data_IF_347996255593
#
_entry.id   IF_347996255593
#
_cell.length_a   1.000
_cell.length_b   1.000
_cell.length_c   1.000
_cell.angle_alpha   90.00
_cell.angle_beta   90.00
_cell.angle_gamma   90.00
#
_symmetry.space_group_name_H-M   'P 1'
#
loop_
_entity.id
_entity.type
_entity.pdbx_description
1 polymer ?
#
# COMPACT_ATOMS: atom_id res chain seq x y z
N UNK A 1 9.51 -3.87 -0.94
CA UNK A 1 8.40 -4.34 -1.09
C UNK A 1 8.42 -4.28 -2.92
N UNK A 2 7.67 -2.85 -3.20
CA UNK A 2 7.14 -2.40 -4.53
C UNK A 2 8.15 -2.84 -5.71
N UNK A 3 9.22 -2.81 -5.22
CA UNK A 3 10.40 -3.24 -6.06
C UNK A 3 10.28 -4.66 -6.73
N UNK A 4 10.02 -5.58 -5.71
CA UNK A 4 10.43 -6.73 -6.12
C UNK A 4 9.13 -7.33 -6.72
N UNK A 5 8.05 -6.52 -6.53
CA UNK A 5 6.28 -6.47 -7.48
C UNK A 5 7.10 -6.56 -8.72
N UNK A 6 7.87 -5.48 -9.33
CA UNK A 6 8.38 -5.04 -10.74
C UNK A 6 9.09 -5.85 -11.20
N UNK A 7 10.24 -6.19 -10.53
CA UNK A 7 10.97 -7.30 -11.13
C UNK A 7 10.76 -8.98 -11.23
N UNK A 8 9.57 -9.25 -10.66
CA UNK A 8 9.41 -10.46 -10.95
C UNK A 8 8.57 -11.03 -12.04
N UNK A 9 7.36 -9.72 -12.40
CA UNK A 9 6.49 -10.60 -13.51
C UNK A 9 7.81 -10.49 -14.92
N UNK A 10 8.97 -9.35 -15.22
CA UNK A 10 10.38 -8.91 -15.90
C UNK A 10 10.67 -10.61 -15.99
N UNK A 11 11.00 -10.81 -14.57
CA UNK A 11 11.86 -12.22 -14.70
C UNK A 11 11.23 -13.66 -15.05
N UNK A 12 9.75 -13.36 -14.57
CA UNK A 12 8.64 -14.64 -15.20
C UNK A 12 8.76 -14.27 -16.62
N UNK A 13 8.61 -13.32 -17.57
CA UNK A 13 8.62 -13.35 -18.69
C UNK A 13 9.76 -13.62 -19.39
N UNK A 14 10.90 -13.66 -19.27
CA UNK A 14 12.07 -14.39 -19.24
C UNK A 14 11.96 -15.90 -19.64
N UNK A 15 11.70 -16.87 -18.53
CA UNK A 15 11.56 -17.67 -17.66
C UNK A 15 10.35 -18.43 -18.70
N UNK A 16 9.21 -17.99 -18.87
CA UNK A 16 8.53 -17.99 -19.98
C UNK A 16 9.37 -18.03 -21.60
N UNK A 17 9.70 -17.24 -21.54
CA UNK A 17 10.62 -16.89 -22.92
C UNK A 17 11.46 -18.62 -23.42
N UNK A 18 12.30 -19.06 -21.82
CA UNK A 18 12.83 -20.61 -22.20
C UNK A 18 11.99 -21.81 -22.61
N UNK A 19 10.39 -21.92 -22.63
CA UNK A 19 9.68 -22.52 -23.17
C UNK A 19 8.92 -22.23 -24.30
N UNK A 20 9.94 -21.15 -25.12
CA UNK A 20 8.67 -21.18 -26.49
C UNK A 20 10.16 -21.56 -27.48
N UNK A 21 9.67 -21.94 -28.61
CA UNK A 21 10.75 -22.75 -29.82
C UNK A 21 11.51 -21.56 -30.23
N UNK A 22 12.37 -21.67 -29.91
CA UNK A 22 13.32 -20.76 -31.04
C UNK A 22 14.42 -19.77 -29.83
N UNK A 23 14.38 -20.01 -28.48
CA UNK A 23 15.53 -19.28 -27.70
C UNK A 23 16.29 -20.10 -27.25
N UNK A 24 17.86 -19.51 -27.77
CA UNK A 24 18.79 -19.64 -27.86
C UNK A 24 19.03 -19.79 -25.75
N UNK A 25 18.66 -19.93 -24.42
CA UNK A 25 18.01 -20.04 -23.26
C UNK A 25 19.04 -21.23 -22.92
N UNK A 26 19.74 -21.43 -22.27
CA UNK A 26 19.96 -22.38 -21.45
C UNK A 26 19.33 -23.04 -20.27
N UNK A 27 18.84 -24.23 -20.34
CA UNK A 27 18.61 -25.10 -18.47
C UNK A 27 19.20 -24.28 -17.74
N UNK A 28 20.32 -23.50 -17.23
CA UNK A 28 21.18 -23.48 -16.42
C UNK A 28 19.91 -21.54 -16.05
N UNK A 29 20.22 -21.02 -17.22
CA UNK A 29 19.34 -19.97 -17.58
C UNK A 29 17.99 -19.93 -16.62
N UNK A 30 17.07 -20.72 -16.98
CA UNK A 30 15.84 -21.11 -16.52
C UNK A 30 15.74 -21.14 -14.97
N UNK A 31 16.85 -22.19 -14.69
CA UNK A 31 16.62 -22.46 -12.85
C UNK A 31 17.34 -20.92 -12.42
N UNK A 32 17.96 -20.34 -13.00
CA UNK A 32 18.70 -19.00 -12.21
C UNK A 32 17.66 -17.91 -12.23
N UNK A 33 16.62 -18.04 -13.27
CA UNK A 33 15.48 -17.54 -13.49
C UNK A 33 14.27 -17.63 -11.97
N UNK A 34 14.00 -18.88 -12.48
CA UNK A 34 13.64 -19.66 -11.44
C UNK A 34 13.90 -19.25 -9.95
N UNK A 35 15.09 -19.65 -9.41
CA UNK A 35 15.73 -19.17 -8.05
C UNK A 35 15.55 -18.07 -7.99
N UNK A 36 16.15 -16.78 -8.90
CA UNK A 36 15.92 -15.53 -8.55
C UNK A 36 14.45 -14.80 -8.02
N UNK A 37 13.36 -15.33 -8.87
CA UNK A 37 11.96 -15.04 -8.24
C UNK A 37 11.56 -15.98 -7.00
N UNK A 38 12.01 -17.03 -6.84
CA UNK A 38 12.07 -17.72 -5.00
C UNK A 38 12.93 -16.53 -4.19
N UNK A 39 13.93 -16.41 -4.28
CA UNK A 39 14.74 -15.32 -3.90
C UNK A 39 13.97 -14.12 -3.41
N UNK A 40 13.73 -13.27 -4.44
CA UNK A 40 12.46 -11.95 -4.59
C UNK A 40 11.51 -12.32 -3.41
N UNK A 41 10.74 -12.71 -3.91
CA UNK A 41 9.64 -13.39 -3.32
C UNK A 41 9.73 -13.46 -1.77
N UNK A 42 10.99 -14.50 -1.16
CA UNK A 42 11.35 -14.50 0.03
C UNK A 42 11.36 -13.28 0.61
N UNK A 43 12.22 -12.36 0.23
CA UNK A 43 12.76 -11.55 0.53
C UNK A 43 11.95 -10.52 0.69
N UNK A 44 10.52 -10.24 -0.42
CA UNK A 44 9.49 -9.44 -0.24
C UNK A 44 8.47 -9.36 0.75
N UNK A 45 8.25 -11.34 0.80
CA UNK A 45 7.81 -11.18 2.26
C UNK A 45 8.45 -10.92 3.57
N UNK A 46 9.47 -11.55 3.68
CA UNK A 46 10.05 -10.81 4.84
C UNK A 46 10.17 -9.26 4.78
N UNK A 47 10.29 -8.28 3.96
CA UNK A 47 10.46 -6.89 4.22
C UNK A 47 9.37 -6.64 4.41
N UNK A 48 8.06 -7.10 3.53
CA UNK A 48 6.83 -6.66 3.95
C UNK A 48 5.96 -6.75 5.10
N UNK A 49 6.61 -7.90 6.17
CA UNK A 49 6.79 -8.11 7.43
C UNK A 49 7.29 -7.20 8.16
N UNK A 50 8.34 -6.44 8.01
CA UNK A 50 9.10 -5.80 8.47
C UNK A 50 8.63 -4.27 8.81
N UNK A 51 7.86 -4.13 7.78
CA UNK A 51 7.40 -3.03 6.88
C UNK A 51 6.32 -2.74 7.95
N UNK A 52 5.46 -3.54 7.97
CA UNK A 52 3.67 -3.60 8.59
C UNK A 52 4.02 -3.92 9.89
N UNK A 53 5.17 -4.31 10.87
CA UNK A 53 5.65 -4.65 12.16
C UNK A 53 5.92 -3.08 12.37
N UNK A 54 7.02 -2.45 11.75
CA UNK A 54 7.52 -1.13 12.33
C UNK A 54 6.44 0.02 12.20
N UNK A 55 5.02 -0.53 11.20
CA UNK A 55 4.36 0.81 11.23
C UNK A 55 3.34 0.62 12.01
N UNK A 56 3.14 -0.19 12.46
CA UNK A 56 2.35 -0.92 13.70
C UNK A 56 2.79 0.02 14.94
N UNK A 57 4.18 -0.05 14.94
CA UNK A 57 4.57 0.43 16.07
C UNK A 57 4.88 2.03 16.15
N UNK A 58 5.28 2.41 15.07
CA UNK A 58 5.02 4.11 14.91
C UNK A 58 3.68 4.50 14.90
N UNK A 59 2.49 3.81 14.18
CA UNK A 59 0.90 4.15 14.78
C UNK A 59 0.86 3.80 16.25
N UNK A 60 1.01 2.68 17.01
CA UNK A 60 1.03 2.84 18.28
C UNK A 60 1.56 4.30 19.48
N UNK A 61 3.16 4.60 18.97
CA UNK A 61 3.57 5.95 19.08
C UNK A 61 2.92 6.91 19.29
N UNK A 62 2.27 7.33 18.21
CA UNK A 62 1.38 8.28 17.88
C UNK A 62 0.05 8.66 18.36
N UNK A 63 -0.71 7.04 18.98
CA UNK A 63 -1.73 7.07 19.61
C UNK A 63 -1.56 7.59 21.06
N UNK A 64 -0.11 7.23 21.37
CA UNK A 64 -0.06 7.68 22.69
C UNK A 64 0.21 9.09 22.83
N UNK A 65 0.76 8.97 21.87
CA UNK A 65 1.27 10.69 21.84
C UNK A 65 0.32 11.53 21.96
N UNK A 66 -1.13 11.17 21.24
CA UNK A 66 -2.01 12.18 20.56
C UNK A 66 -2.54 12.15 21.98
N UNK A 67 -3.07 10.92 22.37
CA UNK A 67 -3.92 10.75 23.90
C UNK A 67 -3.52 11.37 24.99
N UNK A 68 -2.19 11.44 24.99
CA UNK A 68 -1.18 12.48 26.16
C UNK A 68 -1.50 13.72 26.12
N UNK A 69 -1.63 14.07 24.80
CA UNK A 69 -1.52 15.58 23.96
C UNK A 69 -3.20 16.27 24.15
N UNK A 70 -3.88 15.34 24.09
CA UNK A 70 -5.27 16.04 24.32
C UNK A 70 -5.87 15.80 26.00
N UNK A 71 -5.43 14.54 26.21
CA UNK A 71 -5.94 15.03 28.12
C UNK A 71 -5.08 15.75 28.71
N UNK A 72 -4.11 16.12 28.42
CA UNK A 72 -3.08 17.65 29.19
C UNK A 72 -3.73 19.01 28.54
N UNK A 73 -4.38 18.95 27.15
CA UNK A 73 -5.17 20.24 26.91
C UNK A 73 -6.23 19.97 27.86
N UNK A 74 -6.63 18.76 27.89
CA UNK A 74 -8.45 19.19 28.61
C UNK A 74 -8.15 19.25 29.76
N UNK A 75 -7.32 19.09 30.88
CA UNK A 75 -7.03 19.74 31.89
C UNK A 75 -6.52 21.23 31.85
N UNK A 76 -6.55 21.95 30.86
CA UNK A 76 -5.49 22.95 31.15
C UNK A 76 -7.00 23.86 30.56
N UNK A 77 -8.30 23.34 30.11
CA UNK A 77 -9.43 24.27 29.45
C UNK A 77 -10.23 24.52 30.68
N UNK A 78 -10.76 25.95 30.89
CA UNK A 78 -11.46 26.31 31.64
C UNK A 78 -12.89 25.84 31.65
N UNK A 79 -13.76 25.67 32.55
CA UNK A 79 -14.56 24.39 32.90
C UNK A 79 -15.67 25.52 32.20
N UNK A 80 -15.97 26.40 31.86
CA UNK A 80 -16.76 26.86 30.54
C UNK A 80 -16.15 26.44 29.21
N UNK A 81 -15.12 26.38 28.71
CA UNK A 81 -14.59 25.85 27.27
C UNK A 81 -14.88 23.95 27.33
N UNK A 82 -14.71 23.77 28.49
CA UNK A 82 -14.82 22.41 28.26
C UNK A 82 -16.29 21.75 28.81
N UNK A 83 -16.95 22.72 29.11
CA UNK A 83 -18.25 22.48 28.88
C UNK A 83 -19.19 22.58 27.61
N UNK A 84 -18.44 23.88 26.82
CA UNK A 84 -19.11 23.73 25.93
C UNK A 84 -18.39 22.40 24.22
N UNK A 85 -17.30 22.02 24.70
CA UNK A 85 -17.06 20.96 24.45
C UNK A 85 -17.43 19.69 25.35
N UNK A 86 -18.93 19.12 25.10
CA UNK A 86 -19.17 18.30 26.06
C UNK A 86 -18.10 17.13 26.07
N UNK A 87 -17.80 16.66 26.87
CA UNK A 87 -16.96 15.75 27.40
C UNK A 87 -16.82 14.31 26.55
N UNK A 88 -17.79 13.82 26.18
CA UNK A 88 -18.37 12.74 25.52
C UNK A 88 -17.55 13.23 23.69
N UNK A 89 -17.64 14.24 23.58
CA UNK A 89 -16.60 14.68 22.05
C UNK A 89 -15.60 14.25 22.35
N UNK A 90 -14.71 14.40 23.19
CA UNK A 90 -13.53 14.42 23.56
C UNK A 90 -12.92 13.05 23.60
N UNK A 91 -14.17 12.18 24.78
CA UNK A 91 -14.03 10.45 24.45
C UNK A 91 -14.28 10.03 23.11
N UNK A 92 -15.18 10.39 22.34
CA UNK A 92 -15.31 9.80 21.34
C UNK A 92 -13.94 10.27 20.21
N UNK A 93 -13.32 11.44 20.18
CA UNK A 93 -12.42 11.65 19.27
C UNK A 93 -10.93 10.59 19.84
N UNK A 94 -10.85 10.29 21.40
CA UNK A 94 -10.20 9.52 21.46
C UNK A 94 -10.32 7.95 20.97
N UNK A 95 -11.27 7.61 20.97
CA UNK A 95 -11.98 6.67 20.70
C UNK A 95 -12.15 5.80 19.43
N UNK A 96 -12.83 7.15 18.25
CA UNK A 96 -12.81 7.04 16.82
C UNK A 96 -11.90 7.83 16.26
N UNK A 97 -11.21 8.51 16.49
CA UNK A 97 -10.51 9.14 15.21
C UNK A 97 -8.86 8.52 16.00
N UNK A 98 -8.36 8.84 16.78
CA UNK A 98 -7.17 8.81 17.38
C UNK A 98 -6.82 7.05 17.27
N UNK A 99 -7.94 6.31 17.12
CA UNK A 99 -7.50 4.64 17.23
C UNK A 99 -7.35 4.54 15.41
N UNK A 100 -7.45 5.10 14.69
CA UNK A 100 -7.49 5.02 13.38
C UNK A 100 -6.08 5.48 12.84
N UNK A 101 -5.38 5.88 14.19
CA UNK A 101 -3.82 5.72 13.44
C UNK A 101 -3.25 5.05 13.43
N UNK A 102 -3.38 3.79 13.44
CA UNK A 102 -2.69 2.70 13.55
C UNK A 102 -2.96 1.86 12.26
N UNK A 103 -3.76 2.22 11.92
CA UNK A 103 -3.90 1.44 9.87
C UNK A 103 -3.58 2.55 9.18
N UNK A 104 -3.82 4.07 9.31
CA UNK A 104 -3.48 4.88 8.38
C UNK A 104 -2.22 4.84 8.39
N UNK A 105 -1.17 4.71 9.13
CA UNK A 105 0.44 4.85 9.10
C UNK A 105 0.82 3.83 7.77
N UNK A 106 0.04 2.68 7.86
CA UNK A 106 0.26 1.56 6.86
C UNK A 106 0.04 2.04 5.26
N UNK A 107 -1.11 2.87 5.02
CA UNK A 107 -1.76 3.41 3.61
C UNK A 107 -0.79 4.47 3.47
N UNK A 108 -0.25 5.37 4.42
CA UNK A 108 0.08 6.85 3.87
C UNK A 108 1.49 6.42 2.93
N UNK A 109 2.31 5.22 3.32
CA UNK A 109 3.51 5.08 1.69
C UNK A 109 2.62 4.44 0.39
N UNK A 110 1.51 3.99 0.96
CA UNK A 110 1.27 3.52 -0.33
C UNK A 110 0.18 4.34 -0.98
N UNK A 111 0.37 5.48 -1.07
CA UNK A 111 -0.60 7.00 -1.03
C UNK A 111 0.36 7.53 -1.96
N UNK A 112 1.88 7.60 -2.19
CA UNK A 112 2.40 8.03 -3.11
C UNK A 112 2.94 7.32 -3.88
N UNK A 113 3.29 5.58 -3.33
CA UNK A 113 3.81 4.99 -4.03
C UNK A 113 3.12 4.44 -5.28
N UNK A 114 1.95 4.11 -5.37
CA UNK A 114 1.11 3.75 -6.38
C UNK A 114 0.75 4.23 -7.13
N UNK A 115 0.90 5.97 -7.35
CA UNK A 115 1.04 6.53 -8.36
C UNK A 115 2.09 6.18 -9.48
N UNK A 116 2.95 6.35 -8.71
CA UNK A 116 4.70 6.12 -9.28
C UNK A 116 5.05 4.63 -9.30
N UNK A 117 4.36 3.54 -9.26
CA UNK A 117 4.38 2.13 -9.97
C UNK A 117 3.63 2.64 -11.04
N UNK A 118 2.35 2.79 -10.80
CA UNK A 118 1.89 2.74 -11.44
C UNK A 118 1.88 3.36 -13.13
N UNK A 119 2.59 4.47 -13.34
CA UNK A 119 3.35 5.08 -13.90
C UNK A 119 4.69 4.50 -14.79
N UNK A 120 4.99 3.54 -14.01
CA UNK A 120 6.24 3.00 -14.18
C UNK A 120 5.45 1.59 -15.13
N UNK A 121 4.79 0.65 -14.66
CA UNK A 121 4.22 -0.14 -15.55
C UNK A 121 3.33 0.07 -16.64
N UNK A 122 2.61 1.73 -16.82
CA UNK A 122 1.92 1.62 -18.05
C UNK A 122 3.18 2.22 -18.81
N UNK A 123 4.43 2.59 -18.39
CA UNK A 123 5.40 2.70 -19.06
C UNK A 123 6.11 1.49 -19.98
N UNK A 124 6.14 0.90 -19.08
CA UNK A 124 6.69 -0.39 -19.26
C UNK A 124 5.58 -1.44 -20.52
N UNK A 125 4.51 -1.56 -20.25
CA UNK A 125 3.64 -2.27 -20.98
C UNK A 125 3.59 -1.27 -22.25
N UNK A 126 3.44 -0.06 -22.05
CA UNK A 126 3.66 0.75 -23.52
C UNK A 126 5.07 0.00 -24.29
N UNK A 127 6.17 -0.42 -23.95
CA UNK A 127 7.26 -0.51 -24.71
C UNK A 127 6.67 -1.99 -25.11
N UNK A 128 6.20 -2.95 -24.36
CA UNK A 128 6.25 -4.63 -24.70
C UNK A 128 5.11 -4.85 -25.53
N UNK A 129 3.85 -4.16 -25.16
CA UNK A 129 2.50 -4.24 -25.86
C UNK A 129 2.02 -2.87 -26.83
N UNK A 130 2.67 -1.58 -26.75
CA UNK A 130 2.10 -0.34 -27.07
C UNK A 130 0.71 -0.03 -26.83
N UNK A 131 -0.30 0.08 -27.76
CA UNK A 131 -1.80 0.28 -27.57
C UNK A 131 -2.24 -0.83 -26.90
N UNK A 132 -2.62 -2.21 -27.11
CA UNK A 132 -2.82 -3.18 -26.65
C UNK A 132 -2.84 -3.27 -25.10
N UNK A 133 -1.92 -2.79 -24.55
CA UNK A 133 -1.28 -2.51 -23.17
C UNK A 133 -1.79 -1.46 -22.08
N UNK A 134 -2.46 -0.02 -22.81
CA UNK A 134 -2.72 1.03 -22.52
C UNK A 134 -4.58 0.92 -22.12
N UNK A 135 -5.04 -0.16 -23.64
CA UNK A 135 -6.41 -0.74 -23.42
C UNK A 135 -6.71 -0.95 -21.84
N UNK A 136 -5.28 -1.87 -21.42
CA UNK A 136 -5.52 -3.21 -20.25
C UNK A 136 -5.42 -2.33 -18.81
N UNK A 137 -4.38 -1.34 -18.98
CA UNK A 137 -4.10 -0.17 -18.13
C UNK A 137 -5.66 0.75 -17.86
N UNK A 138 -5.92 0.89 -18.78
CA UNK A 138 -7.10 2.02 -19.10
C UNK A 138 -8.83 1.42 -17.97
N UNK A 139 -8.54 -0.03 -18.55
CA UNK A 139 -9.90 -0.71 -18.24
C UNK A 139 -9.50 -0.81 -15.94
N UNK A 140 -8.20 -0.86 -15.96
CA UNK A 140 -7.86 -0.52 -14.05
C UNK A 140 -8.59 0.71 -13.89
N UNK A 141 -8.25 1.68 -14.70
CA UNK A 141 -8.38 2.90 -14.30
C UNK A 141 -10.12 3.40 -14.24
N UNK A 142 -10.46 2.93 -15.00
CA UNK A 142 -12.01 2.71 -15.26
C UNK A 142 -12.54 2.16 -13.78
N UNK A 143 -11.85 0.98 -13.63
CA UNK A 143 -12.47 0.24 -12.35
C UNK A 143 -12.45 0.79 -10.71
N UNK A 144 -10.93 1.93 -10.78
CA UNK A 144 -10.70 2.38 -9.14
C UNK A 144 -11.83 3.54 -9.10
N UNK A 145 -12.78 4.24 -9.93
CA UNK A 145 -13.58 4.90 -9.47
C UNK A 145 -14.53 4.20 -9.17
N UNK A 146 -15.09 3.30 -9.82
CA UNK A 146 -16.61 2.50 -9.21
C UNK A 146 -15.98 2.07 -8.25
N UNK A 147 -15.01 1.46 -7.78
CA UNK A 147 -14.52 0.88 -6.41
C UNK A 147 -14.76 2.04 -5.54
N UNK A 148 -14.33 3.13 -5.82
CA UNK A 148 -14.72 4.37 -4.77
C UNK A 148 -15.75 4.83 -5.06
N UNK A 149 -16.82 5.05 -5.54
CA UNK A 149 -18.24 4.93 -5.62
C UNK A 149 -19.14 3.74 -4.36
N UNK A 150 -18.23 2.73 -4.89
CA UNK A 150 -18.76 1.56 -3.87
C UNK A 150 -18.63 1.67 -2.68
N UNK A 151 -17.28 1.96 -2.01
CA UNK A 151 -16.93 2.46 -0.53
C UNK A 151 -17.11 3.67 -0.38
N UNK A 152 -17.57 4.35 -0.39
CA UNK A 152 -18.80 5.57 -0.34
C UNK A 152 -19.66 5.18 -0.07
N UNK A 153 -20.72 4.85 -1.00
CA UNK A 153 -22.17 4.11 -0.41
C UNK A 153 -22.29 3.04 0.59
N UNK A 154 -21.11 2.38 0.97
CA UNK A 154 -20.83 1.52 2.15
C UNK A 154 -20.37 1.96 3.28
N UNK A 155 -19.48 3.19 3.18
CA UNK A 155 -19.96 3.84 4.54
C UNK A 155 -21.00 5.41 4.96
N UNK A 156 -21.30 5.63 4.17
CA UNK A 156 -23.23 5.64 4.18
C UNK A 156 -23.85 5.33 5.25
N UNK A 157 -24.11 4.38 5.77
CA UNK A 157 -24.47 3.25 6.57
C UNK A 157 -23.27 3.48 7.95
#
# INVERSE_FOLDING_TARGET
>A
MQVFSLIQPMMLGQLLAYFRADTGLTKQDAFLYAGAISVCTFLNALLSNQYIMGAFHYGMKIRAACCALVYRKSLRLSKTALGETASGKIVNLLSNDVSRFDMVIIFVHHMWVAPVVTMIITYLMWVDSGWAGIFGIGTVFIVVPIQGKFSLLAGSK
#
